data_IF_216859930108
#
_entry.id   IF_216859930108
#
_cell.length_a   1.000
_cell.length_b   1.000
_cell.length_c   1.000
_cell.angle_alpha   90.00
_cell.angle_beta   90.00
_cell.angle_gamma   90.00
#
_symmetry.space_group_name_H-M   'P 1'
#
loop_
_entity.id
_entity.type
_entity.pdbx_description
1 polymer ?
#
# COMPACT_ATOMS: atom_id res chain seq x y z
N UNK A 1 4.66 -20.93 -8.17
CA UNK A 1 4.70 -19.32 -7.45
C UNK A 1 4.66 -18.39 -8.93
N UNK A 2 3.49 -17.21 -8.28
CA UNK A 2 3.72 -16.07 -9.07
C UNK A 2 4.09 -14.73 -8.87
N UNK A 3 5.46 -15.50 -9.65
CA UNK A 3 6.91 -14.22 -9.77
C UNK A 3 6.19 -12.20 -10.46
N UNK A 4 5.31 -13.10 -11.23
CA UNK A 4 4.99 -11.45 -12.11
C UNK A 4 3.82 -10.89 -10.66
N UNK A 5 3.08 -11.88 -10.29
CA UNK A 5 2.26 -11.00 -8.86
C UNK A 5 3.14 -10.60 -7.76
N UNK A 6 3.81 -11.46 -7.14
CA UNK A 6 4.73 -11.25 -6.04
C UNK A 6 5.76 -9.83 -6.73
N UNK A 7 5.99 -9.20 -7.47
CA UNK A 7 6.64 -8.31 -8.19
C UNK A 7 5.48 -7.12 -7.83
N UNK A 8 4.04 -7.56 -8.82
CA UNK A 8 3.88 -6.28 -8.09
C UNK A 8 3.31 -5.65 -6.91
N UNK A 9 3.11 -7.24 -5.64
CA UNK A 9 3.00 -6.66 -4.24
C UNK A 9 4.33 -6.33 -3.62
N UNK A 10 5.35 -6.09 -4.21
CA UNK A 10 6.87 -5.69 -3.69
C UNK A 10 6.75 -4.20 -4.02
N UNK A 11 6.46 -3.71 -5.24
CA UNK A 11 6.07 -2.71 -5.96
C UNK A 11 5.31 -1.64 -4.84
N UNK A 12 3.83 -2.52 -4.71
CA UNK A 12 3.03 -2.13 -3.76
C UNK A 12 3.63 -1.17 -2.38
N UNK A 13 4.62 -2.77 -1.75
CA UNK A 13 4.84 -2.42 -0.36
C UNK A 13 5.78 -1.07 -0.49
N UNK A 14 7.04 -1.59 -1.46
CA UNK A 14 7.97 -0.52 -1.82
C UNK A 14 7.08 1.17 -1.63
N UNK A 15 6.07 1.29 -2.58
CA UNK A 15 5.47 2.76 -2.56
C UNK A 15 4.77 3.38 -2.01
N UNK A 16 4.15 2.07 -0.76
CA UNK A 16 3.41 2.69 0.68
C UNK A 16 4.74 3.07 1.56
N UNK A 17 5.88 2.50 1.70
CA UNK A 17 6.97 3.12 2.29
C UNK A 17 7.37 3.88 2.16
N UNK A 18 7.75 4.15 1.00
CA UNK A 18 8.28 5.30 0.16
C UNK A 18 7.51 6.35 0.36
N UNK A 19 6.07 6.66 0.10
CA UNK A 19 4.84 7.67 0.92
C UNK A 19 4.96 7.89 1.97
N UNK A 20 4.96 6.86 3.02
CA UNK A 20 5.47 7.28 4.65
C UNK A 20 6.69 7.93 5.08
N UNK A 21 7.45 7.57 4.27
CA UNK A 21 8.61 7.87 4.53
C UNK A 21 9.50 9.63 3.99
N UNK A 22 8.15 10.28 3.10
CA UNK A 22 8.32 11.18 2.59
C UNK A 22 7.79 12.31 3.61
N UNK A 23 6.59 11.77 3.78
CA UNK A 23 6.11 12.23 5.28
C UNK A 23 6.56 13.02 6.73
N UNK A 24 7.64 12.26 6.75
CA UNK A 24 9.12 12.80 7.34
C UNK A 24 9.66 13.92 7.28
N UNK A 25 9.42 15.01 6.34
CA UNK A 25 9.46 16.10 6.26
C UNK A 25 8.42 17.47 6.65
N UNK A 26 7.38 16.77 6.51
CA UNK A 26 5.59 17.78 6.67
C UNK A 26 5.87 18.04 8.23
N UNK A 27 5.18 19.33 8.12
CA UNK A 27 4.71 19.53 9.45
C UNK A 27 3.65 18.84 9.81
N UNK A 28 3.05 19.02 11.40
CA UNK A 28 1.71 18.20 11.63
C UNK A 28 0.95 19.40 11.16
N UNK A 29 0.91 20.23 10.84
CA UNK A 29 -0.37 21.19 10.04
C UNK A 29 -0.12 20.35 8.52
N UNK A 30 0.79 20.43 8.01
CA UNK A 30 0.78 19.77 6.74
C UNK A 30 -0.15 18.55 6.23
N UNK A 31 0.81 17.72 7.27
CA UNK A 31 0.06 16.08 7.54
C UNK A 31 -1.55 16.08 7.79
N UNK A 32 -2.20 16.98 8.24
CA UNK A 32 -3.89 16.99 9.40
C UNK A 32 -4.58 17.73 8.04
N UNK A 33 -3.58 18.77 7.01
CA UNK A 33 -4.54 19.69 6.23
C UNK A 33 -5.16 18.52 5.48
N UNK A 34 -6.34 19.00 5.21
CA UNK A 34 -8.10 18.53 4.36
C UNK A 34 -7.53 18.38 3.00
N UNK A 35 -7.68 17.69 2.39
CA UNK A 35 -7.29 17.61 0.62
C UNK A 35 -8.54 17.12 -0.24
N UNK A 36 -8.97 17.76 -1.34
CA UNK A 36 -10.13 17.77 -2.11
C UNK A 36 -10.13 15.70 -2.59
N UNK A 37 -11.03 15.15 -2.55
CA UNK A 37 -10.70 13.56 -3.72
C UNK A 37 -9.81 12.64 -2.96
N UNK A 38 -9.32 12.88 -1.40
CA UNK A 38 -8.67 12.40 -0.58
C UNK A 38 -9.73 11.40 0.06
N UNK A 39 -9.32 11.05 1.23
CA UNK A 39 -10.05 10.13 2.70
C UNK A 39 -9.80 11.04 3.69
N UNK A 40 -9.51 12.91 3.35
CA UNK A 40 -9.69 13.26 4.53
C UNK A 40 -8.02 14.16 4.31
N UNK A 41 -6.86 14.15 5.46
CA UNK A 41 -5.47 14.54 5.42
C UNK A 41 -4.33 13.68 5.04
N UNK A 42 -3.40 14.11 4.31
CA UNK A 42 -2.26 12.91 4.42
C UNK A 42 -2.31 11.82 4.97
N UNK A 43 -2.27 12.03 6.51
CA UNK A 43 -2.55 10.89 7.28
C UNK A 43 -3.61 10.17 7.45
N UNK A 44 -4.59 10.66 7.89
CA UNK A 44 -5.59 9.67 7.40
C UNK A 44 -5.59 9.09 6.44
N UNK A 45 -5.33 8.96 5.20
CA UNK A 45 -5.44 8.92 3.86
C UNK A 45 -4.48 7.58 4.35
N UNK A 46 -3.20 7.88 4.51
CA UNK A 46 -1.92 6.58 4.66
C UNK A 46 -2.67 5.77 5.54
N UNK A 47 -3.04 6.13 6.80
CA UNK A 47 -3.43 5.16 7.64
C UNK A 47 -4.88 4.27 6.92
N UNK A 48 -5.93 4.97 6.90
CA UNK A 48 -6.64 4.07 5.66
C UNK A 48 -6.24 3.00 4.59
N UNK A 49 -5.21 3.64 3.79
CA UNK A 49 -4.28 2.88 3.04
C UNK A 49 -3.90 1.42 3.84
N UNK A 50 -2.74 1.61 4.69
CA UNK A 50 -1.96 0.48 5.46
C UNK A 50 -2.94 -0.30 5.97
N UNK A 51 -3.96 0.27 7.03
CA UNK A 51 -5.15 -1.01 7.53
C UNK A 51 -6.32 -1.69 6.69
N UNK A 52 -6.35 -0.99 5.24
CA UNK A 52 -6.98 -1.18 4.35
C UNK A 52 -6.06 -2.76 4.03
N UNK A 53 -5.26 -2.87 3.23
CA UNK A 53 -4.46 -3.81 3.00
C UNK A 53 -4.20 -4.37 3.84
N UNK A 54 -3.70 -4.48 4.94
CA UNK A 54 -3.74 -5.29 5.97
C UNK A 54 -5.23 -6.15 6.27
N UNK A 55 -6.59 -5.73 6.26
CA UNK A 55 -7.64 -6.38 5.80
C UNK A 55 -7.55 -7.08 5.09
N UNK A 56 -7.40 -6.48 3.50
CA UNK A 56 -7.55 -7.71 2.42
C UNK A 56 -6.79 -8.76 2.55
N UNK A 57 -5.37 -8.95 3.38
CA UNK A 57 -4.47 -10.14 3.16
C UNK A 57 -4.90 -10.81 4.30
N UNK A 58 -5.88 -10.16 5.73
CA UNK A 58 -6.24 -11.28 6.91
C UNK A 58 -7.64 -11.88 6.11
N UNK A 59 -8.10 -11.97 5.40
CA UNK A 59 -9.46 -12.63 4.77
C UNK A 59 -8.52 -13.98 3.63
N UNK A 60 -7.55 -13.62 3.23
CA UNK A 60 -6.97 -14.85 2.68
C UNK A 60 -5.99 -15.87 3.40
N UNK A 61 -5.23 -15.17 4.43
CA UNK A 61 -4.13 -15.77 5.20
C UNK A 61 -4.32 -16.49 6.51
N UNK A 62 -5.83 -16.43 6.78
CA UNK A 62 -6.02 -16.73 8.17
C UNK A 62 -6.54 -16.07 9.44
N UNK A 63 -7.16 -14.72 9.29
CA UNK A 63 -7.47 -13.72 9.77
C UNK A 63 -6.78 -12.43 10.54
N UNK A 64 -7.40 -10.94 11.12
CA UNK A 64 -6.79 -10.18 11.09
C UNK A 64 -5.63 -10.54 12.14
N UNK A 65 -4.15 -9.53 12.11
CA UNK A 65 -3.43 -9.54 12.87
C UNK A 65 -3.97 -9.06 14.15
N UNK A 66 -3.45 -8.85 15.47
CA UNK A 66 -3.72 -8.49 17.34
C UNK A 66 -3.73 -6.87 16.99
N UNK A 67 -3.06 -6.60 15.98
CA UNK A 67 -2.91 -5.35 16.09
C UNK A 67 -3.56 -4.24 15.00
N UNK A 68 -4.51 -5.31 14.46
CA UNK A 68 -5.32 -4.29 13.46
C UNK A 68 -6.55 -3.98 14.13
N UNK A 69 -6.15 -2.39 14.24
CA UNK A 69 -7.36 -1.44 15.26
C UNK A 69 -7.88 -0.53 13.78
N UNK A 70 -8.90 -0.82 13.62
CA UNK A 70 -9.20 0.27 12.67
C UNK A 70 -9.63 1.66 13.36
N UNK A 71 -9.56 2.16 13.92
CA UNK A 71 -9.65 3.76 14.69
C UNK A 71 -8.75 3.81 15.02
N UNK A 72 -7.46 3.43 15.42
CA UNK A 72 -5.97 3.27 16.26
C UNK A 72 -5.38 4.78 15.20
N UNK A 73 -5.02 6.12 15.56
CA UNK A 73 -4.36 6.94 15.09
C UNK A 73 -2.80 7.12 15.27
N UNK A 74 -2.85 5.75 13.78
CA UNK A 74 -1.17 5.39 13.79
C UNK A 74 -0.26 6.57 13.78
N UNK A 75 1.21 6.86 14.45
CA UNK A 75 2.27 7.59 13.80
C UNK A 75 2.26 7.33 12.54
N UNK A 76 3.90 7.98 12.49
CA UNK A 76 4.52 7.78 10.93
C UNK A 76 5.21 6.58 11.23
N UNK A 77 5.80 6.23 12.17
CA UNK A 77 7.10 4.41 12.40
C UNK A 77 6.15 3.36 12.66
N UNK A 78 4.51 3.37 13.51
CA UNK A 78 3.47 2.97 13.38
C UNK A 78 3.08 2.50 11.93
N UNK A 79 2.94 3.20 10.93
CA UNK A 79 2.72 3.11 9.94
C UNK A 79 3.41 2.45 9.23
N UNK A 80 4.56 2.49 8.75
CA UNK A 80 6.04 1.71 8.40
C UNK A 80 6.17 0.31 9.11
N UNK A 81 5.86 0.22 10.37
CA UNK A 81 6.03 -1.08 10.95
C UNK A 81 4.89 -2.24 10.38
N UNK A 82 3.48 -1.36 10.62
CA UNK A 82 2.54 -2.11 9.96
C UNK A 82 2.23 -2.61 8.35
N UNK A 83 3.04 -1.65 7.61
CA UNK A 83 3.31 -1.30 5.80
C UNK A 83 4.21 -2.78 5.91
N UNK A 84 5.26 -2.76 6.81
CA UNK A 84 6.49 -4.24 6.85
C UNK A 84 5.65 -5.69 6.97
N UNK A 85 5.20 -5.14 8.18
CA UNK A 85 4.37 -6.59 8.64
C UNK A 85 3.24 -6.98 7.53
N UNK A 86 2.72 -6.39 7.12
CA UNK A 86 1.68 -6.70 6.19
C UNK A 86 2.41 -6.98 4.84
N UNK A 87 3.75 -6.44 4.23
CA UNK A 87 4.31 -6.79 2.79
C UNK A 87 4.76 -8.22 3.35
N UNK A 88 5.05 -8.69 4.57
CA UNK A 88 5.69 -9.77 4.61
C UNK A 88 4.60 -11.37 4.65
N UNK A 89 3.28 -10.60 4.87
CA UNK A 89 1.90 -11.84 5.23
C UNK A 89 1.46 -11.75 3.59
N UNK A 90 1.67 -10.35 2.48
CA UNK A 90 1.58 -10.80 1.00
C UNK A 90 2.76 -12.23 0.89
N UNK A 91 4.16 -11.61 1.15
CA UNK A 91 5.28 -12.26 0.26
C UNK A 91 4.52 -13.95 0.83
N UNK A 92 4.67 -14.19 1.69
CA UNK A 92 4.17 -15.28 2.15
C UNK A 92 3.20 -16.40 1.51
N UNK A 93 1.89 -15.67 1.68
CA UNK A 93 1.03 -15.88 1.19
C UNK A 93 1.22 -16.54 -0.47
N UNK A 94 1.63 -15.21 -1.11
CA UNK A 94 1.57 -15.46 -2.93
C UNK A 94 3.17 -16.42 -3.26
N UNK A 95 3.70 -16.35 -1.84
CA UNK A 95 5.06 -17.54 -2.51
C UNK A 95 4.32 -19.09 -2.10
N UNK A 96 3.37 -19.00 -1.81
CA UNK A 96 2.21 -20.47 -1.83
C UNK A 96 1.64 -20.79 -3.04
N UNK A 97 1.25 -21.83 -3.52
CA UNK A 97 -0.13 -22.12 -4.79
C UNK A 97 -1.67 -21.25 -3.89
N UNK A 98 -1.92 -20.19 -4.91
CA UNK A 98 -2.86 -19.28 -4.44
C UNK A 98 -4.46 -20.12 -5.40
N UNK A 99 -5.27 -20.65 -4.75
CA UNK A 99 -6.48 -20.63 -5.11
C UNK A 99 -7.30 -19.00 -5.51
N UNK A 100 -7.45 -18.68 -6.83
CA UNK A 100 -8.08 -17.66 -7.10
C UNK A 100 -9.94 -17.60 -6.83
N UNK A 101 -10.05 -18.76 -7.04
CA UNK A 101 -11.55 -18.87 -7.18
C UNK A 101 -11.92 -19.63 -5.80
N UNK A 102 -11.22 -19.93 -4.43
CA UNK A 102 -11.82 -19.87 -3.52
C UNK A 102 -12.64 -18.63 -2.70
N UNK A 103 -13.58 -18.69 -2.51
CA UNK A 103 -14.67 -18.01 -1.94
C UNK A 103 -14.34 -17.64 -0.71
N UNK A 104 -13.95 -16.12 -0.43
CA UNK A 104 -14.31 -15.30 0.14
C UNK A 104 -15.16 -14.54 1.24
N UNK A 105 -15.14 -14.45 2.51
CA UNK A 105 -16.97 -13.67 3.12
C UNK A 105 -16.24 -12.48 3.06
N UNK A 106 -17.19 -11.37 3.31
CA UNK A 106 -17.03 -10.02 3.43
C UNK A 106 -17.92 -9.53 4.58
N UNK A 107 -17.25 -8.65 5.11
CA UNK A 107 -18.60 -7.67 5.81
C UNK A 107 -19.60 -8.14 6.98
N UNK A 108 -19.23 -9.20 7.63
CA UNK A 108 -19.58 -10.15 8.77
C UNK A 108 -20.65 -11.18 8.06
N UNK A 109 -20.20 -11.73 6.96
CA UNK A 109 -20.95 -12.48 6.38
C UNK A 109 -22.17 -11.85 5.12
N UNK A 110 -22.21 -10.59 4.95
CA UNK A 110 -23.06 -10.21 4.19
C UNK A 110 -22.51 -10.09 2.73
N UNK A 111 -21.24 -10.79 2.23
CA UNK A 111 -20.85 -10.31 0.67
C UNK A 111 -20.03 -11.58 0.18
N UNK A 112 -19.92 -12.16 -0.25
CA UNK A 112 -19.06 -12.96 -0.95
C UNK A 112 -18.55 -13.03 -2.21
N UNK A 113 -17.40 -13.13 -2.57
CA UNK A 113 -16.54 -12.75 -3.46
C UNK A 113 -15.08 -13.95 -3.66
N UNK A 114 -14.00 -13.93 -5.22
CA UNK A 114 -13.57 -15.03 -5.07
C UNK A 114 -11.88 -13.99 -4.58
N UNK A 115 -10.92 -14.95 -4.54
CA UNK A 115 -9.90 -14.71 -3.59
C UNK A 115 -9.21 -13.85 -4.74
N UNK A 116 -9.27 -13.86 -6.07
CA UNK A 116 -8.39 -13.21 -6.91
C UNK A 116 -8.79 -11.54 -6.61
N UNK A 117 -9.94 -11.43 -6.86
CA UNK A 117 -11.20 -9.94 -6.52
C UNK A 117 -10.45 -9.50 -5.64
N UNK A 118 -10.45 -10.28 -4.71
CA UNK A 118 -9.79 -9.29 -2.99
C UNK A 118 -8.14 -9.16 -3.05
N UNK A 119 -7.34 -9.87 -4.01
CA UNK A 119 -6.05 -9.41 -4.44
C UNK A 119 -6.19 -8.34 -5.33
N UNK A 120 -6.73 -8.22 -6.35
CA UNK A 120 -6.67 -7.28 -7.44
C UNK A 120 -7.31 -6.04 -6.68
N UNK A 121 -7.98 -6.19 -5.91
CA UNK A 121 -8.55 -4.89 -5.00
C UNK A 121 -7.78 -4.16 -4.20
N UNK A 122 -6.60 -4.95 -3.37
CA UNK A 122 -5.26 -4.68 -2.61
C UNK A 122 -4.78 -4.02 -3.32
N UNK A 123 -3.82 -4.61 -4.60
CA UNK A 123 -3.37 -3.87 -6.06
C UNK A 123 -3.74 -2.32 -6.11
N UNK A 124 -5.43 -2.40 -6.56
CA UNK A 124 -5.64 -0.88 -6.67
C UNK A 124 -6.20 -0.17 -6.25
N UNK A 125 -6.50 -0.54 -4.98
CA UNK A 125 -6.48 0.45 -3.49
C UNK A 125 -5.17 1.26 -3.25
N UNK A 126 -3.88 0.49 -3.27
CA UNK A 126 -2.80 1.67 -2.87
C UNK A 126 -2.52 2.28 -4.11
N UNK A 127 -2.42 1.85 -4.84
CA UNK A 127 -2.17 2.56 -6.49
C UNK A 127 -3.52 3.78 -6.12
N UNK A 128 -4.26 3.85 -5.87
CA UNK A 128 -5.69 5.23 -5.59
C UNK A 128 -5.13 5.68 -4.67
N UNK A 129 -5.03 5.36 -2.95
CA UNK A 129 -4.79 6.05 -2.16
C UNK A 129 -3.27 6.60 -2.26
N UNK A 130 -2.13 5.89 -3.01
CA UNK A 130 -0.71 6.51 -3.14
C UNK A 130 -1.01 7.75 -3.95
N UNK A 131 -1.94 7.67 -5.31
CA UNK A 131 -1.98 8.48 -5.91
C UNK A 131 -2.43 9.76 -4.84
N UNK A 132 -3.82 9.40 -4.50
CA UNK A 132 -4.62 10.67 -3.71
C UNK A 132 -3.44 11.44 -2.35
N UNK A 133 -2.39 10.97 -1.81
CA UNK A 133 -1.38 11.13 -1.49
C UNK A 133 -0.35 12.23 -2.01
N UNK A 134 -0.04 11.54 -2.97
CA UNK A 134 1.17 12.30 -3.99
C UNK A 134 0.45 13.88 -4.62
N UNK A 135 -0.54 13.90 -4.41
CA UNK A 135 -1.77 14.55 -5.11
C UNK A 135 -1.67 16.03 -3.97
N UNK A 136 -1.94 15.14 -2.77
CA UNK A 136 -1.83 16.23 -1.65
C UNK A 136 -0.51 16.99 -1.29
N UNK A 137 0.84 16.02 -1.44
CA UNK A 137 1.95 16.68 -1.76
C UNK A 137 1.82 18.28 -2.93
N UNK A 138 1.08 17.36 -3.77
CA UNK A 138 2.02 18.86 -4.52
C UNK A 138 0.36 19.99 -4.82
N UNK A 139 -0.53 19.52 -3.67
CA UNK A 139 -1.71 20.54 -3.44
C UNK A 139 -0.73 21.34 -2.68
N UNK A 140 0.50 20.61 -1.71
CA UNK A 140 1.21 21.58 -0.63
C UNK A 140 2.12 22.38 -1.32
N UNK A 141 2.48 22.44 -2.22
CA UNK A 141 3.56 23.15 -3.29
C UNK A 141 4.71 22.24 -2.89
N UNK A 142 4.64 20.78 -2.85
CA UNK A 142 5.91 20.30 -2.11
C UNK A 142 6.10 19.19 -3.11
N UNK A 143 7.08 18.95 -3.74
CA UNK A 143 7.06 17.47 -5.14
C UNK A 143 6.87 16.27 -4.39
N UNK A 144 6.18 15.24 -5.17
CA UNK A 144 5.62 14.13 -4.12
C UNK A 144 6.74 13.13 -4.86
N UNK A 145 6.91 11.92 -3.93
CA UNK A 145 7.64 11.09 -4.67
C UNK A 145 7.36 10.50 -5.54
N UNK A 146 8.36 10.14 -5.98
CA UNK A 146 8.32 9.24 -7.43
C UNK A 146 7.91 7.97 -6.83
N UNK A 147 6.66 6.95 -7.14
CA UNK A 147 6.40 5.87 -6.55
C UNK A 147 5.96 4.98 -7.29
N UNK A 148 6.27 5.18 -8.94
CA UNK A 148 6.02 4.43 -10.19
C UNK A 148 7.08 3.12 -9.96
N UNK A 149 6.66 2.17 -11.31
CA UNK A 149 7.35 0.52 -11.29
C UNK A 149 8.70 1.04 -11.69
N UNK A 150 8.77 2.04 -12.36
CA UNK A 150 10.08 2.33 -13.03
C UNK A 150 11.28 2.80 -12.10
N UNK A 151 10.54 3.77 -11.16
CA UNK A 151 11.32 4.34 -9.80
C UNK A 151 12.20 2.97 -9.53
N UNK A 152 10.99 2.34 -8.97
CA UNK A 152 11.77 1.02 -8.37
C UNK A 152 12.41 -0.13 -9.22
N UNK A 153 12.60 0.00 -10.03
CA UNK A 153 13.49 -0.84 -11.68
C UNK A 153 14.74 -0.04 -11.01
N UNK A 154 14.82 1.34 -11.62
CA UNK A 154 16.22 2.20 -10.89
C UNK A 154 16.82 2.22 -9.83
N UNK A 155 16.26 2.25 -8.58
CA UNK A 155 16.23 2.04 -7.12
C UNK A 155 17.00 0.36 -6.71
N UNK A 156 16.94 -0.40 -7.90
CA UNK A 156 16.99 -1.94 -7.57
C UNK A 156 17.57 -2.26 -8.95
N UNK A 157 18.59 -1.40 -9.37
CA UNK A 157 19.03 -1.67 -10.73
C UNK A 157 18.71 -2.52 -11.72
N UNK A 158 17.07 -2.82 -11.74
CA UNK A 158 17.12 -3.88 -12.69
C UNK A 158 16.28 -2.93 -14.27
N UNK A 159 16.75 -2.00 -14.05
CA UNK A 159 16.74 -1.05 -15.14
C UNK A 159 18.04 -0.15 -15.64
N UNK A 160 18.14 0.14 -16.74
CA UNK A 160 19.51 1.36 -17.15
C UNK A 160 19.22 2.03 -18.23
N UNK A 161 19.56 3.44 -18.19
CA UNK A 161 19.91 4.26 -19.87
C UNK A 161 20.81 3.95 -20.16
N UNK A 162 20.70 3.96 -21.61
CA UNK A 162 21.96 2.86 -22.38
C UNK A 162 22.36 4.53 -23.03
N UNK A 163 22.20 5.41 -22.86
CA UNK A 163 22.95 6.88 -23.29
C UNK A 163 23.59 7.16 -22.30
N UNK A 164 23.70 6.99 -20.98
CA UNK A 164 24.66 7.20 -20.06
C UNK A 164 26.12 6.71 -19.48
N UNK A 165 26.75 5.69 -20.61
CA UNK A 165 26.93 4.69 -21.40
C UNK A 165 28.35 5.25 -21.94
N UNK A 166 29.08 6.81 -21.63
CA UNK A 166 30.35 6.95 -21.93
C UNK A 166 31.32 7.14 -21.15
#
# INVERSE_FOLDING_TARGET
MNELLLDAFNHSAWAKQRLIAACDSLSVAEMERPAPGSVGSIRATLNHLVIADARYIARLDGGPPPWLDEEAANDLRDLLTLSEETADRWQRFLSQPVDGEQIVTLDDGAYETHANVVIVQALHHVSIHGEQVCASFTALGIKPPDVQPWALADDTGRSRWLWLQE
#
